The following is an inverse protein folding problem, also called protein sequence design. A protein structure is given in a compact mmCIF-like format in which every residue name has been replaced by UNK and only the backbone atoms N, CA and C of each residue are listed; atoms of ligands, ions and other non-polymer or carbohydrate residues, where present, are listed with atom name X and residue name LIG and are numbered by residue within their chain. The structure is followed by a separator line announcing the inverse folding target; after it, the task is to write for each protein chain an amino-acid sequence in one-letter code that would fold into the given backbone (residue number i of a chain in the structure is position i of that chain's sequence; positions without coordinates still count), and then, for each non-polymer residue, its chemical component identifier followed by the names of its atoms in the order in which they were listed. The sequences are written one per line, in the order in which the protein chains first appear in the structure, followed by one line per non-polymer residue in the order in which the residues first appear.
data_IF_684017138997
#
_entry.id   IF_684017138997
#
_cell.length_a   1.000
_cell.length_b   1.000
_cell.length_c   1.000
_cell.angle_alpha   90.00
_cell.angle_beta   90.00
_cell.angle_gamma   90.00
#
_symmetry.space_group_name_H-M   'P 1'
#
loop_
_entity.id
_entity.type
_entity.pdbx_description
1 polymer ?
#
# COMPACT_ATOMS: atom_id res chain seq x y z
N UNK A 1 -8.95 2.79 -26.21
CA UNK A 1 -7.63 2.31 -24.61
C UNK A 1 -7.51 3.53 -24.11
N UNK A 2 -7.13 3.63 -22.79
CA UNK A 2 -5.94 5.17 -22.54
C UNK A 2 -4.59 4.14 -22.52
N UNK A 3 -4.29 2.96 -22.16
CA UNK A 3 -3.24 2.39 -22.30
C UNK A 3 -3.31 1.14 -21.35
N UNK A 4 -1.70 0.27 -21.69
CA UNK A 4 -2.22 -1.16 -20.65
C UNK A 4 -0.61 -0.77 -19.59
N UNK A 5 -1.12 -1.16 -18.22
CA UNK A 5 -1.06 -1.24 -17.65
C UNK A 5 -0.39 -2.54 -16.64
N UNK A 6 0.57 -2.71 -15.85
CA UNK A 6 1.20 -3.61 -15.37
C UNK A 6 0.67 -3.83 -13.70
N UNK A 7 -0.16 -4.33 -12.83
CA UNK A 7 0.20 -4.29 -11.43
C UNK A 7 0.97 -5.52 -10.63
N UNK A 8 1.69 -5.60 -10.11
CA UNK A 8 2.15 -6.18 -9.29
C UNK A 8 1.94 -6.57 -7.74
N UNK A 9 1.42 -7.65 -7.26
CA UNK A 9 0.76 -7.93 -6.38
C UNK A 9 -0.56 -7.79 -6.76
N UNK A 10 -0.99 -7.72 -7.64
CA UNK A 10 -2.36 -7.35 -8.08
C UNK A 10 -3.49 -7.93 -7.97
N UNK A 11 -3.55 -9.19 -6.89
CA UNK A 11 -4.22 -9.75 -6.48
C UNK A 11 -4.17 -9.48 -4.59
N UNK A 12 -3.36 -8.80 -3.81
CA UNK A 12 -3.20 -8.16 -2.78
C UNK A 12 -3.88 -7.20 -2.81
N UNK A 13 -4.37 -6.60 -1.30
CA UNK A 13 -5.23 -5.70 -0.83
C UNK A 13 -5.12 -4.34 -1.52
N UNK A 14 -4.29 -3.51 -1.89
CA UNK A 14 -3.57 -2.37 -2.19
C UNK A 14 -4.12 -2.60 -3.81
N UNK A 15 -3.33 -3.59 -4.77
CA UNK A 15 -3.41 -3.91 -6.10
C UNK A 15 -4.74 -4.18 -6.66
N UNK A 16 -5.53 -4.77 -5.82
CA UNK A 16 -6.58 -5.45 -6.39
C UNK A 16 -7.48 -3.98 -6.42
N UNK A 17 -7.30 -2.99 -5.75
CA UNK A 17 -8.58 -1.90 -5.69
C UNK A 17 -7.80 -0.74 -6.60
N UNK A 18 -6.62 -0.47 -6.84
CA UNK A 18 -5.77 -0.02 -7.78
C UNK A 18 -6.35 -0.98 -9.36
N UNK A 19 -6.51 -1.72 -9.32
CA UNK A 19 -7.24 -2.63 -10.94
C UNK A 19 -7.92 -2.32 -10.74
N UNK A 20 -9.06 -2.44 -9.76
CA UNK A 20 -11.12 -2.10 -10.09
C UNK A 20 -10.72 -0.59 -10.76
N UNK A 21 -9.79 0.46 -10.36
CA UNK A 21 -9.71 2.17 -10.66
C UNK A 21 -9.19 2.30 -12.18
N UNK A 22 -8.21 1.09 -12.33
CA UNK A 22 -7.85 1.27 -13.62
C UNK A 22 -8.96 1.17 -14.96
N UNK A 23 -9.34 -0.13 -14.12
CA UNK A 23 -10.12 -0.56 -15.48
C UNK A 23 -11.80 0.33 -15.37
N UNK A 24 -11.82 0.71 -14.55
CA UNK A 24 -12.99 1.97 -14.51
C UNK A 24 -12.75 3.20 -15.74
N UNK A 25 -11.46 3.51 -15.36
CA UNK A 25 -10.86 4.49 -15.83
C UNK A 25 -10.33 4.16 -17.70
N UNK A 26 -10.87 2.92 -18.10
CA UNK A 26 -10.37 2.65 -19.72
C UNK A 26 -9.09 2.10 -19.74
N UNK A 27 -8.46 1.50 -18.66
CA UNK A 27 -6.49 0.95 -18.85
C UNK A 27 -6.84 -0.12 -19.31
N UNK A 28 -6.41 -1.07 -19.79
CA UNK A 28 -6.10 -2.55 -20.10
C UNK A 28 -5.29 -2.70 -19.16
N UNK A 29 -5.60 -3.95 -18.08
CA UNK A 29 -4.91 -4.27 -16.98
C UNK A 29 -4.19 -5.90 -16.93
N UNK A 30 -3.03 -6.20 -16.69
CA UNK A 30 -1.96 -6.74 -16.52
C UNK A 30 -2.18 -7.11 -15.55
N UNK A 31 -2.61 -8.51 -14.49
CA UNK A 31 -2.29 -8.56 -13.16
C UNK A 31 -1.06 -9.60 -12.90
N UNK A 32 0.05 -9.42 -12.14
CA UNK A 32 1.16 -10.32 -11.57
C UNK A 32 0.77 -10.39 -10.10
N UNK A 33 0.93 -12.00 -9.81
CA UNK A 33 0.83 -12.11 -8.55
C UNK A 33 1.53 -13.75 -8.17
N UNK A 34 2.34 -14.04 -7.13
CA UNK A 34 2.55 -15.73 -7.30
C UNK A 34 1.67 -16.45 -5.83
N UNK A 35 0.68 -15.48 -5.24
CA UNK A 35 -0.52 -16.09 -4.36
C UNK A 35 0.20 -16.19 -3.49
N UNK A 36 1.64 -15.74 -3.26
CA UNK A 36 1.70 -16.07 -1.34
C UNK A 36 1.15 -15.68 -0.40
N UNK A 37 0.51 -14.49 -0.36
CA UNK A 37 0.01 -13.37 0.32
C UNK A 37 -1.88 -13.02 0.37
N UNK A 38 -2.30 -13.72 -1.03
CA UNK A 38 -3.76 -13.59 -1.34
C UNK A 38 -4.15 -14.96 -1.90
N UNK A 39 -5.49 -14.81 -2.25
CA UNK A 39 -5.93 -15.91 -3.11
C UNK A 39 -6.73 -15.48 -4.09
N UNK A 40 -6.76 -16.32 -5.08
CA UNK A 40 -7.17 -16.25 -6.38
C UNK A 40 -8.51 -15.80 -6.84
N UNK A 41 -9.30 -15.98 -6.11
CA UNK A 41 -10.36 -15.93 -5.85
C UNK A 41 -10.86 -14.16 -5.88
N UNK A 42 -10.06 -13.22 -5.32
CA UNK A 42 -9.74 -11.91 -5.31
C UNK A 42 -10.13 -11.30 -6.92
N UNK A 43 -9.34 -12.07 -7.70
CA UNK A 43 -10.18 -11.94 -9.52
C UNK A 43 -11.32 -12.28 -9.46
N UNK A 44 -12.50 -12.38 -9.08
CA UNK A 44 -14.06 -13.01 -9.02
C UNK A 44 -14.02 -11.59 -8.41
N UNK A 45 -13.81 -10.84 -7.58
CA UNK A 45 -14.04 -9.97 -6.67
C UNK A 45 -14.00 -8.73 -7.56
N UNK A 46 -12.67 -8.30 -7.96
CA UNK A 46 -12.45 -7.57 -9.72
C UNK A 46 -13.31 -7.59 -10.51
N UNK A 47 -13.61 -8.66 -11.16
CA UNK A 47 -14.55 -8.97 -12.10
C UNK A 47 -16.02 -8.34 -12.01
N UNK A 48 -16.82 -8.99 -10.81
CA UNK A 48 -17.85 -8.41 -10.15
C UNK A 48 -18.13 -7.21 -10.26
N UNK A 49 -17.13 -6.35 -9.82
CA UNK A 49 -17.31 -4.38 -9.40
C UNK A 49 -17.18 -3.81 -11.33
N UNK A 50 -15.94 -4.10 -11.67
CA UNK A 50 -15.77 -3.55 -12.88
C UNK A 50 -16.44 -4.74 -14.17
N UNK A 51 -16.91 -5.40 -13.96
CA UNK A 51 -17.78 -5.73 -15.52
C UNK A 51 -16.53 -6.85 -16.40
N UNK A 52 -15.32 -6.45 -15.70
CA UNK A 52 -14.35 -6.88 -16.68
C UNK A 52 -13.02 -8.09 -15.87
N UNK A 53 -13.13 -9.11 -16.60
CA UNK A 53 -11.98 -9.90 -16.04
C UNK A 53 -10.32 -9.50 -16.44
N UNK A 54 -9.65 -8.76 -15.63
CA UNK A 54 -8.37 -8.48 -16.17
C UNK A 54 -7.61 -9.84 -16.38
N UNK A 55 -6.52 -9.64 -17.16
CA UNK A 55 -5.24 -11.07 -17.20
C UNK A 55 -4.78 -11.04 -16.50
N UNK A 56 -4.52 -12.13 -15.81
CA UNK A 56 -3.70 -12.73 -14.71
C UNK A 56 -2.83 -13.89 -15.11
N UNK A 57 -1.12 -13.42 -14.24
CA UNK A 57 -0.29 -14.12 -14.61
C UNK A 57 0.34 -14.98 -12.92
N UNK A 58 0.09 -15.98 -12.88
CA UNK A 58 0.87 -16.11 -11.62
C UNK A 58 1.93 -16.54 -11.72
N UNK A 59 2.92 -16.30 -10.94
CA UNK A 59 4.71 -16.15 -11.19
C UNK A 59 5.15 -15.01 -10.56
N UNK A 60 6.47 -15.48 -10.09
CA UNK A 60 7.55 -15.56 -8.89
C UNK A 60 7.96 -13.93 -9.45
N UNK A 61 8.00 -12.61 -9.11
CA UNK A 61 9.16 -12.13 -9.91
C UNK A 61 10.21 -11.70 -9.61
N UNK A 62 10.62 -12.17 -8.05
CA UNK A 62 11.67 -12.15 -7.51
C UNK A 62 12.50 -13.19 -8.41
N UNK A 63 12.18 -14.45 -9.38
CA UNK A 63 12.67 -15.42 -10.21
C UNK A 63 12.99 -14.30 -11.43
N UNK A 64 13.80 -14.28 -11.90
CA UNK A 64 14.49 -13.45 -12.98
C UNK A 64 13.91 -14.07 -14.19
N UNK A 65 13.98 -15.45 -14.56
CA UNK A 65 13.85 -16.25 -15.88
C UNK A 65 12.18 -16.19 -16.09
N UNK A 66 11.41 -16.45 -14.45
CA UNK A 66 9.80 -16.14 -14.68
C UNK A 66 9.36 -14.55 -15.06
N UNK A 67 10.00 -13.65 -14.40
CA UNK A 67 9.90 -12.18 -14.83
C UNK A 67 9.93 -11.77 -16.09
N UNK A 68 11.31 -12.53 -16.80
CA UNK A 68 11.21 -12.33 -18.10
C UNK A 68 10.29 -12.49 -18.91
N UNK A 69 10.42 -14.15 -19.26
CA UNK A 69 9.76 -14.71 -20.11
C UNK A 69 8.24 -14.12 -19.89
N UNK A 70 7.30 -13.70 -18.45
CA UNK A 70 6.59 -13.32 -18.68
C UNK A 70 5.93 -11.87 -19.18
N UNK A 71 6.86 -10.78 -19.12
CA UNK A 71 7.12 -8.90 -20.27
C UNK A 71 7.68 -9.87 -21.25
N UNK A 72 8.35 -10.64 -22.16
CA UNK A 72 8.56 -11.07 -22.96
C UNK A 72 7.26 -10.66 -24.13
N UNK A 73 7.84 -9.92 -25.10
CA UNK A 73 6.63 -9.21 -26.53
C UNK A 73 5.35 -8.83 -25.34
N UNK A 74 5.29 -7.87 -24.02
CA UNK A 74 4.45 -6.91 -23.47
C UNK A 74 4.85 -5.47 -23.66
N UNK A 75 3.58 -5.31 -24.27
CA UNK A 75 3.80 -3.65 -24.36
C UNK A 75 3.02 -2.70 -23.34
N UNK A 76 3.63 -2.30 -22.28
CA UNK A 76 2.87 -1.55 -21.21
C UNK A 76 3.20 -0.45 -21.47
N UNK A 77 2.67 0.12 -20.96
CA UNK A 77 2.74 1.88 -20.81
C UNK A 77 3.21 2.40 -19.46
N UNK A 78 2.51 1.51 -18.72
CA UNK A 78 3.32 1.83 -17.16
C UNK A 78 3.01 0.46 -16.68
N UNK A 79 3.67 0.42 -15.17
CA UNK A 79 3.51 -0.43 -14.06
C UNK A 79 3.69 0.02 -12.91
N UNK A 80 2.57 -0.32 -12.07
CA UNK A 80 2.38 -0.40 -10.58
C UNK A 80 3.32 -1.11 -9.65
N UNK A 81 3.94 -1.28 -9.21
CA UNK A 81 4.86 -2.42 -8.32
C UNK A 81 4.39 -2.53 -6.75
N UNK A 82 3.23 -3.43 -6.08
CA UNK A 82 3.23 -3.36 -5.05
C UNK A 82 3.28 -4.50 -4.66
N UNK A 83 4.40 -5.63 -5.67
CA UNK A 83 4.19 -7.09 -4.59
C UNK A 83 6.11 -6.62 -3.75
N UNK A 84 5.33 -7.11 -2.44
CA UNK A 84 6.15 -6.83 -1.71
C UNK A 84 5.89 -8.23 -0.63
N UNK A 85 6.68 -8.75 0.35
CA UNK A 85 6.90 -8.73 1.56
C UNK A 85 6.39 -7.84 2.56
N UNK A 86 5.75 -7.44 3.98
CA UNK A 86 5.39 -6.50 4.32
C UNK A 86 5.12 -6.30 5.96
N UNK A 87 5.48 -7.69 6.28
CA UNK A 87 4.92 -7.63 7.76
C UNK A 87 6.54 -7.21 8.23
N UNK A 88 6.44 -6.35 9.31
CA UNK A 88 7.48 -5.69 10.22
C UNK A 88 8.20 -6.95 11.02
N UNK A 89 7.00 -7.40 11.50
CA UNK A 89 7.52 -8.29 12.56
C UNK A 89 8.22 -9.64 12.19
N UNK A 90 7.71 -10.04 10.87
CA UNK A 90 8.51 -11.23 10.34
C UNK A 90 9.78 -10.61 9.19
N UNK A 91 9.79 -9.80 9.19
CA UNK A 91 11.02 -9.26 8.27
C UNK A 91 12.43 -9.31 9.24
N UNK A 92 12.23 -9.27 10.61
CA UNK A 92 13.00 -9.12 11.70
C UNK A 92 13.65 -10.63 12.05
N UNK A 93 12.41 -11.34 11.93
CA UNK A 93 12.59 -12.59 11.82
C UNK A 93 13.59 -13.21 10.64
N UNK A 94 12.92 -13.15 9.38
CA UNK A 94 13.40 -13.65 7.99
C UNK A 94 13.99 -12.57 7.04
N UNK A 95 14.68 -11.48 7.92
CA UNK A 95 15.62 -10.75 6.91
C UNK A 95 15.70 -10.86 5.34
N UNK A 96 16.87 -11.84 5.30
CA UNK A 96 17.02 -12.30 3.75
C UNK A 96 16.01 -12.77 2.93
N UNK A 97 14.83 -13.28 3.36
CA UNK A 97 14.07 -13.61 2.77
C UNK A 97 13.05 -12.19 2.09
N UNK A 98 12.87 -11.17 3.13
CA UNK A 98 12.47 -9.26 2.99
C UNK A 98 13.84 -9.18 1.70
N UNK A 99 15.00 -9.49 1.85
CA UNK A 99 15.32 -8.31 0.66
C UNK A 99 15.50 -9.01 -0.83
N UNK A 100 15.94 -10.53 -0.63
CA UNK A 100 15.93 -11.04 -1.97
C UNK A 100 14.38 -11.42 -2.75
N UNK A 101 13.00 -11.20 -1.82
CA UNK A 101 11.96 -10.73 -2.74
C UNK A 101 11.42 -9.16 -3.25
N UNK A 102 11.75 -8.68 -2.29
CA UNK A 102 11.47 -7.21 -2.59
C UNK A 102 12.38 -6.54 -3.38
N UNK A 103 13.92 -6.48 -3.14
CA UNK A 103 14.45 -6.24 -3.84
C UNK A 103 14.46 -6.85 -5.40
N UNK A 104 14.93 -8.24 -5.32
CA UNK A 104 15.13 -9.05 -6.72
C UNK A 104 13.67 -8.84 -7.48
N UNK A 105 12.88 -8.53 -6.96
CA UNK A 105 11.65 -8.00 -8.10
C UNK A 105 11.54 -7.05 -8.73
N UNK A 106 11.94 -6.04 -7.04
CA UNK A 106 12.33 -4.41 -8.02
C UNK A 106 13.25 -4.41 -8.95
N UNK A 107 14.24 -5.09 -8.84
CA UNK A 107 15.50 -5.18 -9.95
C UNK A 107 15.35 -6.20 -11.13
N UNK A 108 14.58 -7.18 -11.44
CA UNK A 108 13.98 -7.37 -12.02
C UNK A 108 12.72 -6.71 -13.38
N UNK A 109 11.94 -5.95 -12.74
CA UNK A 109 11.23 -4.74 -13.04
C UNK A 109 12.13 -3.97 -13.85
N UNK A 110 12.92 -3.25 -13.00
CA UNK A 110 13.55 -2.33 -13.58
C UNK A 110 14.50 -2.53 -14.60
N UNK A 111 14.99 -4.00 -14.81
CA UNK A 111 15.36 -4.41 -16.03
C UNK A 111 14.75 -4.44 -16.84
N UNK A 112 13.57 -4.56 -16.86
CA UNK A 112 12.64 -4.47 -18.29
C UNK A 112 12.50 -3.10 -18.58
N UNK A 113 11.94 -2.10 -17.52
CA UNK A 113 11.66 -0.51 -17.63
C UNK A 113 12.83 -0.15 -18.66
N UNK A 114 13.85 -0.49 -18.00
CA UNK A 114 14.88 -0.01 -19.21
C UNK A 114 15.52 -0.44 -20.02
N UNK A 115 14.42 -1.38 -20.37
CA UNK A 115 14.76 -1.78 -22.23
C UNK A 115 13.36 -1.03 -22.61
N UNK A 116 12.74 -0.28 -22.10
CA UNK A 116 11.27 0.23 -22.26
C UNK A 116 11.21 1.72 -21.67
N UNK A 117 11.90 2.97 -22.01
CA UNK A 117 11.95 3.90 -21.12
C UNK A 117 10.69 4.59 -20.78
N UNK A 118 9.97 4.67 -22.45
CA UNK A 118 8.45 5.22 -22.04
C UNK A 118 7.60 4.59 -21.29
N UNK A 119 7.56 3.28 -20.40
CA UNK A 119 7.44 2.50 -19.52
C UNK A 119 7.49 3.63 -18.19
N UNK A 120 6.03 4.34 -18.33
CA UNK A 120 6.02 4.94 -16.56
C UNK A 120 6.68 3.67 -15.26
N UNK A 121 7.33 3.92 -14.22
CA UNK A 121 6.59 3.08 -13.04
C UNK A 121 6.76 3.60 -11.40
N UNK A 122 6.05 3.48 -11.23
CA UNK A 122 5.22 4.05 -9.76
C UNK A 122 6.06 2.54 -8.77
N UNK A 123 6.80 3.15 -8.00
CA UNK A 123 6.90 2.56 -6.91
C UNK A 123 5.96 2.47 -5.45
N UNK A 124 5.48 1.61 -5.15
CA UNK A 124 4.94 1.58 -3.62
C UNK A 124 6.11 1.47 -2.38
N UNK A 125 6.34 2.51 -2.27
CA UNK A 125 7.06 3.04 -1.12
C UNK A 125 6.00 3.13 0.66
N UNK A 126 6.78 3.49 1.33
CA UNK A 126 6.13 3.50 2.72
C UNK A 126 6.64 4.73 3.37
N UNK A 127 5.82 5.75 4.30
CA UNK A 127 6.53 5.84 5.64
C UNK A 127 7.36 5.59 6.82
N UNK A 128 7.49 3.77 6.75
CA UNK A 128 8.77 3.53 7.28
C UNK A 128 10.70 3.96 6.60
N UNK A 129 9.90 4.60 5.28
CA UNK A 129 11.60 5.00 4.62
C UNK A 129 11.72 6.23 6.33
N UNK A 130 11.37 7.28 6.72
CA UNK A 130 11.62 8.06 7.36
C UNK A 130 11.86 7.63 9.00
N UNK A 131 11.85 6.63 9.25
CA UNK A 131 11.86 6.11 10.93
C UNK A 131 11.20 6.65 11.86
N UNK A 132 11.51 7.03 12.74
CA UNK A 132 11.29 8.18 13.92
C UNK A 132 11.59 9.71 13.31
N UNK A 133 10.46 10.24 12.55
CA UNK A 133 10.91 11.70 12.25
C UNK A 133 10.56 12.39 13.30
N UNK A 134 11.41 13.14 13.45
CA UNK A 134 11.26 14.51 14.25
C UNK A 134 10.50 15.62 14.55
N UNK A 135 9.81 15.66 12.86
CA UNK A 135 8.81 16.98 12.90
C UNK A 135 7.66 16.04 12.70
N UNK A 136 6.64 16.12 12.87
CA UNK A 136 5.12 16.35 12.29
C UNK A 136 4.35 17.72 11.57
N UNK A 137 3.32 17.52 10.90
CA UNK A 137 3.58 16.35 9.71
C UNK A 137 4.79 15.96 8.82
N UNK A 138 4.65 15.06 8.22
CA UNK A 138 6.28 14.81 7.91
C UNK A 138 5.95 14.77 6.39
N UNK A 139 7.04 15.24 6.00
CA UNK A 139 7.17 16.01 4.93
C UNK A 139 8.14 15.29 3.85
N UNK A 140 8.04 14.85 2.57
CA UNK A 140 9.15 14.42 1.43
C UNK A 140 10.40 15.01 2.00
N UNK A 141 10.82 16.00 2.34
CA UNK A 141 11.92 16.22 2.29
C UNK A 141 12.79 16.18 3.83
N UNK A 142 11.73 15.18 4.93
CA UNK A 142 12.44 15.24 5.69
C UNK A 142 13.18 13.88 5.71
N UNK A 143 14.59 13.89 6.95
CA UNK A 143 15.64 12.90 6.67
C UNK A 143 15.07 11.57 6.60
N UNK A 144 15.86 10.84 5.70
CA UNK A 144 15.76 9.23 5.82
C UNK A 144 16.70 8.50 6.50
N UNK A 145 16.16 8.55 7.85
CA UNK A 145 16.58 7.68 9.04
C UNK A 145 16.86 6.52 8.94
N UNK A 146 17.93 5.98 9.69
CA UNK A 146 18.04 4.36 9.63
C UNK A 146 16.57 3.16 10.19
N UNK A 147 16.49 2.25 9.43
CA UNK A 147 15.06 1.93 9.03
C UNK A 147 14.65 0.96 10.11
N UNK A 148 13.81 0.83 11.11
CA UNK A 148 13.64 0.23 12.33
C UNK A 148 13.35 -1.51 12.05
N UNK A 149 13.46 -1.72 10.29
CA UNK A 149 13.14 -3.41 10.18
C UNK A 149 13.79 -3.54 8.57
N UNK A 150 14.53 -4.84 8.91
CA UNK A 150 14.15 -5.08 7.48
C UNK A 150 13.43 -4.57 6.15
N UNK A 151 12.16 -4.37 6.54
CA UNK A 151 10.69 -4.30 5.25
C UNK A 151 11.45 -2.90 5.12
N UNK A 152 11.04 -1.83 6.10
CA UNK A 152 11.57 -0.53 6.02
C UNK A 152 13.10 -0.44 5.13
N UNK A 153 14.24 -0.70 5.24
CA UNK A 153 15.28 -1.09 5.02
C UNK A 153 14.65 -1.15 3.42
N UNK A 154 14.34 -2.51 2.96
CA UNK A 154 13.77 -2.77 1.54
C UNK A 154 13.45 -1.46 1.10
N UNK A 155 12.37 -0.37 1.33
CA UNK A 155 11.85 0.23 0.89
C UNK A 155 12.96 1.57 0.60
N UNK A 156 13.83 2.01 1.70
CA UNK A 156 14.92 2.71 1.47
C UNK A 156 15.72 2.16 0.05
N UNK A 157 16.03 0.80 0.03
CA UNK A 157 17.08 0.71 -0.80
C UNK A 157 16.46 0.39 -1.80
N UNK A 158 15.62 0.20 -2.17
CA UNK A 158 14.36 0.36 -3.16
C UNK A 158 14.34 1.52 -4.14
N UNK A 159 14.04 2.46 -2.88
CA UNK A 159 14.41 4.58 -3.71
C UNK A 159 15.62 4.70 -4.39
N UNK A 160 16.69 4.27 -3.35
CA UNK A 160 17.90 4.48 -3.64
C UNK A 160 17.91 3.65 -4.93
N UNK A 161 17.86 2.49 -5.39
CA UNK A 161 18.12 1.66 -6.54
C UNK A 161 17.29 2.45 -7.85
N UNK A 162 15.83 2.58 -7.73
CA UNK A 162 15.36 3.18 -8.51
C UNK A 162 15.98 4.83 -8.87
N UNK A 163 16.13 5.90 -8.14
CA UNK A 163 17.00 6.95 -8.06
C UNK A 163 18.12 6.58 -8.98
N UNK A 164 19.00 5.61 -8.86
CA UNK A 164 20.39 5.56 -9.50
C UNK A 164 19.78 4.70 -10.89
N UNK A 165 19.39 4.14 -11.17
CA UNK A 165 18.84 3.31 -12.64
C UNK A 165 18.28 4.43 -13.24
N UNK A 166 17.03 5.29 -12.73
CA UNK A 166 16.13 6.34 -13.44
C UNK A 166 17.23 7.24 -13.78
N UNK A 167 18.38 7.88 -13.07
CA UNK A 167 19.17 8.58 -14.00
C UNK A 167 20.08 8.31 -14.78
N UNK A 168 20.43 6.75 -14.62
CA UNK A 168 21.07 6.23 -15.36
C UNK A 168 20.67 5.60 -16.89
N UNK A 169 19.44 5.18 -16.99
CA UNK A 169 18.86 4.97 -17.99
C UNK A 169 17.27 6.07 -18.61
N UNK A 170 17.16 7.03 -18.38
CA UNK A 170 16.64 7.89 -18.39
C UNK A 170 14.83 8.27 -18.59
N UNK A 171 14.78 6.92 -17.25
CA UNK A 171 13.69 6.55 -16.92
C UNK A 171 12.80 7.58 -16.09
N UNK A 172 11.35 7.22 -16.09
CA UNK A 172 10.50 8.45 -15.42
C UNK A 172 9.75 7.48 -14.63
N UNK A 173 9.58 8.01 -13.11
CA UNK A 173 9.49 6.47 -11.66
C UNK A 173 8.67 7.54 -10.85
N UNK A 174 8.07 7.49 -10.02
CA UNK A 174 7.37 8.05 -8.89
C UNK A 174 7.54 7.11 -7.61
N UNK A 175 7.81 7.53 -6.40
CA UNK A 175 7.66 6.36 -5.77
C UNK A 175 6.22 7.09 -4.50
N UNK A 176 5.51 6.28 -4.32
CA UNK A 176 4.48 6.76 -3.61
C UNK A 176 4.72 6.32 -1.90
N UNK A 177 5.06 7.06 -0.95
CA UNK A 177 5.27 7.40 0.74
C UNK A 177 3.89 7.24 1.40
N UNK A 178 2.97 6.10 1.53
CA UNK A 178 1.88 5.68 1.83
C UNK A 178 1.94 5.37 3.49
N UNK A 179 0.37 5.90 4.29
CA UNK A 179 0.69 5.77 5.99
C UNK A 179 0.11 4.60 6.10
N UNK A 180 -1.22 4.65 6.75
CA UNK A 180 -1.62 3.14 6.75
C UNK A 180 -3.22 3.08 5.89
N UNK A 181 -2.64 2.29 4.61
CA UNK A 181 -3.97 1.88 3.90
C UNK A 181 -5.42 1.01 5.57
N UNK A 182 -6.38 1.49 4.52
CA UNK A 182 -7.52 0.88 5.81
C UNK A 182 -9.13 1.01 4.85
N UNK A 183 -10.07 0.50 5.46
CA UNK A 183 -11.30 0.14 4.56
C UNK A 183 -11.14 -0.84 3.70
N UNK A 184 -11.76 -1.09 2.65
CA UNK A 184 -12.28 -1.79 1.52
C UNK A 184 -13.12 -1.11 0.54
N UNK A 185 -13.44 -1.93 -0.86
CA UNK A 185 -14.00 -1.28 -1.70
C UNK A 185 -15.97 -1.55 -1.18
N UNK A 186 -16.48 -0.07 -1.27
CA UNK A 186 -17.58 -0.09 -0.85
C UNK A 186 -18.80 -1.09 -1.30
N UNK A 187 -18.49 -2.14 -2.06
CA UNK A 187 -19.66 -3.51 -2.97
C UNK A 187 -18.83 -4.22 -1.69
N UNK A 188 -18.40 -4.53 -0.66
CA UNK A 188 -17.61 -5.57 -0.05
C UNK A 188 -17.39 -6.66 -1.20
N UNK A 189 -16.60 -6.68 -1.96
CA UNK A 189 -15.70 -7.41 -3.31
C UNK A 189 -14.76 -7.70 -2.76
N UNK A 190 -14.05 -6.68 -2.65
CA UNK A 190 -12.85 -6.72 -2.37
C UNK A 190 -12.22 -6.18 -1.00
N UNK A 191 -11.68 -6.68 -0.31
CA UNK A 191 -10.86 -5.74 0.94
C UNK A 191 -9.55 -6.24 1.23
N UNK A 192 -9.08 -6.19 2.78
CA UNK A 192 -7.92 -6.48 3.09
C UNK A 192 -8.02 -8.12 4.10
N UNK A 193 -7.66 -9.23 3.38
CA UNK A 193 -7.91 -10.54 3.23
C UNK A 193 -6.24 -11.14 4.12
N UNK A 194 -6.42 -10.62 5.03
CA UNK A 194 -4.69 -11.39 5.77
C UNK A 194 -4.60 -13.14 6.19
N UNK A 195 -4.14 -13.64 5.28
CA UNK A 195 -3.93 -15.24 5.60
C UNK A 195 -3.55 -15.29 7.24
N UNK A 196 -4.07 -16.06 7.89
CA UNK A 196 -3.94 -16.31 9.03
C UNK A 196 -3.99 -14.98 10.62
N UNK A 197 -3.58 -14.77 10.63
CA UNK A 197 -3.56 -13.57 12.22
C UNK A 197 -2.99 -12.46 11.74
N UNK A 198 -4.41 -11.34 11.74
CA UNK A 198 -4.13 -10.34 11.10
C UNK A 198 -3.01 -9.43 12.25
N UNK A 199 -2.10 -8.63 11.31
CA UNK A 199 -0.61 -8.02 11.72
C UNK A 199 -1.53 -6.24 12.16
N UNK A 200 -2.13 -5.73 10.90
CA UNK A 200 -2.80 -4.32 11.31
C UNK A 200 -3.78 -4.72 11.78
N UNK A 201 -4.06 -3.03 12.70
CA UNK A 201 -5.31 -3.09 13.33
C UNK A 201 -6.37 -2.98 12.95
N UNK A 202 -6.68 -2.43 12.07
CA UNK A 202 -8.56 -3.04 11.25
C UNK A 202 -9.15 -4.32 10.89
N UNK A 203 -7.82 -4.76 10.55
CA UNK A 203 -8.71 -6.52 10.49
C UNK A 203 -8.59 -7.18 11.26
N UNK A 204 -7.64 -7.21 12.44
CA UNK A 204 -8.06 -7.62 13.86
C UNK A 204 -8.95 -6.65 14.30
N UNK A 205 -9.63 -5.94 13.94
CA UNK A 205 -10.73 -5.10 14.98
C UNK A 205 -11.76 -5.77 14.21
N UNK A 206 -12.02 -5.71 13.17
CA UNK A 206 -13.23 -6.28 12.16
C UNK A 206 -13.50 -7.87 12.96
N UNK A 207 -12.39 -8.31 12.86
CA UNK A 207 -12.66 -9.50 12.94
C UNK A 207 -12.75 -10.33 14.04
N UNK A 208 -12.09 -9.71 15.18
CA UNK A 208 -12.70 -9.08 16.85
C UNK A 208 -14.25 -8.91 17.21
N UNK A 209 -14.62 -8.11 16.52
CA UNK A 209 -15.75 -7.47 16.32
C UNK A 209 -16.83 -8.59 15.81
N UNK A 210 -16.66 -9.75 14.52
CA UNK A 210 -17.32 -10.71 13.91
C UNK A 210 -17.04 -11.98 15.09
N UNK A 211 -16.11 -12.16 16.26
CA UNK A 211 -16.21 -13.04 17.16
C UNK A 211 -15.45 -14.02 16.43
N UNK A 212 -14.41 -13.88 15.43
CA UNK A 212 -13.57 -14.97 15.01
C UNK A 212 -11.99 -14.51 15.64
N UNK A 213 -12.18 -13.62 16.68
CA UNK A 213 -11.08 -13.27 17.69
C UNK A 213 -11.15 -13.01 19.10
N UNK A 214 -10.17 -12.99 19.78
CA UNK A 214 -10.61 -12.65 21.29
C UNK A 214 -10.59 -10.93 21.43
N UNK A 215 -10.45 -10.11 22.21
CA UNK A 215 -10.38 -8.69 22.54
C UNK A 215 -8.87 -8.25 21.80
N UNK A 216 -9.59 -6.87 21.14
CA UNK A 216 -8.41 -7.12 20.55
C UNK A 216 -7.52 -5.90 21.65
N UNK A 217 -6.09 -6.06 21.42
CA UNK A 217 -4.92 -5.52 22.35
C UNK A 217 -4.24 -4.19 22.09
N UNK A 218 -4.93 -3.58 23.09
CA UNK A 218 -4.48 -1.85 22.52
C UNK A 218 -3.09 -1.62 22.89
N UNK A 219 -1.96 -1.73 21.97
CA UNK A 219 -0.39 -1.64 22.70
C UNK A 219 -0.16 -0.04 23.40
N UNK A 220 0.03 -0.05 24.41
CA UNK A 220 0.57 1.17 25.08
C UNK A 220 -0.63 2.31 25.41
N UNK A 221 -0.64 2.95 26.55
CA UNK A 221 -1.72 3.78 27.02
C UNK A 221 -0.85 4.79 27.80
N UNK A 222 0.61 5.04 27.34
CA UNK A 222 1.40 6.26 28.33
C UNK A 222 2.10 6.57 27.19
N UNK A 223 1.69 6.88 25.70
CA UNK A 223 2.35 7.92 24.83
C UNK A 223 2.02 8.98 24.84
N UNK A 224 2.94 10.30 24.46
CA UNK A 224 2.59 11.45 25.15
C UNK A 224 1.84 11.70 23.76
N UNK A 225 0.28 11.29 24.17
CA UNK A 225 -0.44 11.69 22.93
C UNK A 225 -1.75 12.30 23.95
N UNK A 226 -2.87 12.56 23.09
CA UNK A 226 -3.86 13.12 24.13
C UNK A 226 -5.15 12.17 24.77
N UNK A 227 -4.97 11.05 24.39
CA UNK A 227 -5.70 9.68 24.78
C UNK A 227 -4.36 8.85 25.34
N UNK A 228 -3.45 8.80 25.46
CA UNK A 228 -1.96 7.97 25.75
C UNK A 228 -1.70 7.06 24.51
N UNK A 229 -2.43 6.92 23.41
CA UNK A 229 -2.56 5.82 22.86
C UNK A 229 -1.65 6.25 21.33
N UNK A 230 -0.77 5.74 20.23
CA UNK A 230 -0.25 6.03 19.41
C UNK A 230 -0.96 6.11 18.15
N UNK A 231 -0.89 7.61 17.88
CA UNK A 231 -1.11 7.96 16.56
C UNK A 231 -0.36 7.78 14.91
N UNK A 232 -1.43 7.52 14.20
CA UNK A 232 -1.13 6.98 12.70
C UNK A 232 -2.12 7.60 11.73
N UNK A 233 -1.67 7.57 10.78
CA UNK A 233 -2.48 8.36 9.63
C UNK A 233 -3.26 7.24 8.71
N UNK A 234 -4.20 7.23 8.77
CA UNK A 234 -5.16 6.03 8.54
C UNK A 234 -6.07 6.45 7.06
N UNK A 235 -5.25 6.16 5.88
CA UNK A 235 -5.73 6.25 4.44
C UNK A 235 -6.61 5.24 3.83
N UNK A 236 -7.57 6.01 3.69
CA UNK A 236 -8.45 4.80 2.63
C UNK A 236 -8.29 3.93 1.12
N UNK A 237 -8.18 2.82 1.40
CA UNK A 237 -7.54 1.86 0.10
C UNK A 237 -7.89 2.53 -0.80
N UNK A 238 -9.13 3.20 -1.51
CA UNK A 238 -9.61 3.67 -2.75
C UNK A 238 -9.27 4.90 -3.30
N UNK A 239 -8.85 6.13 -1.98
CA UNK A 239 -8.37 7.08 -2.03
C UNK A 239 -6.54 6.83 -2.61
N UNK A 240 -6.22 5.95 -1.84
CA UNK A 240 -4.40 5.60 -2.45
C UNK A 240 -4.40 5.13 -3.75
N UNK A 241 -5.43 4.34 -3.74
CA UNK A 241 -5.77 3.28 -5.48
C UNK A 241 -5.71 4.60 -6.90
N UNK A 242 -6.65 5.70 -5.97
CA UNK A 242 -6.57 6.74 -7.21
C UNK A 242 -5.43 7.69 -7.01
N UNK A 243 -4.57 7.73 -5.95
CA UNK A 243 -3.32 8.43 -6.02
C UNK A 243 -2.25 7.72 -7.13
N UNK A 244 -2.19 6.29 -7.05
CA UNK A 244 -1.30 5.48 -8.01
C UNK A 244 -1.70 5.69 -9.78
N UNK A 245 -3.00 6.16 -9.99
CA UNK A 245 -3.75 6.58 -10.90
C UNK A 245 -3.14 7.96 -11.71
N UNK A 246 -2.90 8.79 -10.41
CA UNK A 246 -3.10 10.03 -10.90
C UNK A 246 -1.12 10.55 -11.26
N UNK A 247 -0.67 9.72 -10.65
CA UNK A 247 1.13 9.61 -10.51
C UNK A 247 1.27 8.49 -11.44
N UNK A 248 0.77 7.62 -12.31
CA UNK A 248 0.94 7.29 -13.77
C UNK A 248 0.37 8.05 -14.70
N UNK A 249 -0.14 9.12 -14.55
CA UNK A 249 -1.35 9.42 -15.30
C UNK A 249 -0.24 10.82 -15.66
N UNK A 250 0.78 11.38 -14.47
CA UNK A 250 1.57 12.23 -14.73
C UNK A 250 3.03 12.06 -15.54
N UNK A 251 2.65 10.75 -15.26
CA UNK A 251 4.38 9.83 -15.44
C UNK A 251 3.86 9.71 -17.62
N UNK A 252 2.39 9.37 -17.77
CA UNK A 252 2.16 9.05 -18.83
C UNK A 252 2.00 10.36 -20.20
N UNK A 253 2.04 11.41 -19.01
CA UNK A 253 1.49 12.88 -19.24
C UNK A 253 2.97 13.20 -20.00
N UNK A 254 4.38 12.83 -19.15
CA UNK A 254 5.89 13.54 -19.19
C UNK A 254 5.81 14.78 -18.66
N UNK A 255 4.98 14.87 -17.22
CA UNK A 255 4.72 16.03 -16.59
C UNK A 255 5.96 15.92 -14.94
N UNK A 256 6.77 14.74 -15.00
CA UNK A 256 7.94 14.48 -13.86
C UNK A 256 8.85 15.62 -14.62
N UNK A 257 9.61 15.87 -13.53
CA UNK A 257 10.48 17.32 -13.52
C UNK A 257 11.70 16.65 -13.14
N UNK A 258 11.56 15.43 -12.13
CA UNK A 258 12.73 14.35 -11.63
C UNK A 258 12.70 12.82 -12.32
N UNK A 259 13.56 12.54 -12.30
CA UNK A 259 14.10 11.36 -12.56
C UNK A 259 12.87 10.36 -11.96
N UNK A 260 13.27 10.68 -10.47
CA UNK A 260 11.93 9.96 -9.20
C UNK A 260 11.67 11.35 -8.54
N UNK A 261 10.78 11.17 -8.82
CA UNK A 261 9.75 12.26 -7.99
C UNK A 261 9.15 11.24 -6.84
N UNK A 262 9.10 11.92 -5.27
CA UNK A 262 8.45 11.14 -4.42
C UNK A 262 7.26 11.63 -3.96
N UNK A 263 6.36 11.46 -3.51
CA UNK A 263 4.96 11.92 -2.83
C UNK A 263 4.64 10.99 -1.34
N UNK A 264 4.38 12.12 -0.57
CA UNK A 264 3.64 11.30 0.87
C UNK A 264 1.88 10.93 0.32
N UNK A 265 1.64 10.12 0.93
CA UNK A 265 0.00 9.73 1.03
C UNK A 265 -0.64 9.52 2.44
N UNK A 266 -1.13 10.16 2.90
CA UNK A 266 -1.91 10.49 4.37
C UNK A 266 -3.15 11.03 3.87
N UNK A 267 -3.59 11.12 5.01
CA UNK A 267 -5.11 11.81 5.14
C UNK A 267 -4.53 13.84 5.59
N UNK A 268 -3.25 13.23 6.36
CA UNK A 268 -2.46 14.87 6.81
C UNK A 268 -2.90 15.15 8.11
N UNK A 269 -3.59 14.10 8.49
CA UNK A 269 -4.39 14.33 10.14
C UNK A 269 -4.05 12.89 10.47
N UNK A 270 -3.26 12.48 11.82
CA UNK A 270 -3.19 11.16 13.01
C UNK A 270 -4.12 11.21 13.45
N UNK A 271 -4.75 10.04 13.80
CA UNK A 271 -5.87 9.34 14.58
C UNK A 271 -5.28 8.60 15.66
N UNK A 272 -5.74 8.60 16.40
CA UNK A 272 -5.24 7.48 17.62
C UNK A 272 -5.76 5.93 17.51
N UNK A 273 -5.34 4.91 18.07
CA UNK A 273 -5.99 4.13 18.29
C UNK A 273 -7.42 3.76 18.74
N UNK A 274 -7.87 4.58 20.41
CA UNK A 274 -8.49 4.71 20.34
C UNK A 274 -9.92 5.76 20.06
N UNK A 275 -9.37 6.78 18.98
CA UNK A 275 -10.16 7.40 17.97
C UNK A 275 -10.52 6.49 16.55
N UNK A 276 -9.80 5.40 16.10
CA UNK A 276 -10.06 4.58 15.52
C UNK A 276 -11.22 3.47 16.02
N UNK A 277 -11.16 3.27 17.34
CA UNK A 277 -12.09 1.81 17.98
C UNK A 277 -13.73 3.07 17.94
N UNK A 278 -13.26 4.09 18.80
CA UNK A 278 -14.49 4.55 18.87
C UNK A 278 -15.44 5.34 17.44
N UNK A 279 -14.49 5.44 16.25
CA UNK A 279 -15.20 5.60 14.87
C UNK A 279 -15.63 4.33 14.86
N UNK A 280 -14.83 3.41 14.42
CA UNK A 280 -15.56 2.05 14.28
C UNK A 280 -16.93 1.63 14.94
N UNK A 281 -17.24 1.56 16.21
CA UNK A 281 -18.02 1.42 16.93
C UNK A 281 -19.41 2.36 16.44
N UNK A 282 -19.25 3.93 15.94
CA UNK A 282 -19.92 4.61 15.87
C UNK A 282 -20.54 4.43 14.44
N UNK A 283 -19.51 3.72 13.57
CA UNK A 283 -20.20 3.91 11.94
C UNK A 283 -20.44 2.57 11.59
N UNK A 284 -20.40 1.72 12.55
CA UNK A 284 -21.43 0.43 12.59
C UNK A 284 -21.97 -0.20 12.93
N UNK A 285 -22.11 0.43 14.74
CA UNK A 285 -22.85 0.16 15.65
C UNK A 285 -22.51 -0.91 16.14
N UNK A 286 -21.28 -1.93 15.54
CA UNK A 286 -20.96 -3.33 16.11
C UNK A 286 -19.74 -2.66 17.83
N UNK A 287 -20.29 -3.84 18.62
CA UNK A 287 -19.10 -3.40 20.13
C UNK A 287 -18.27 -4.00 19.68
N UNK A 288 -16.90 -3.47 20.46
CA UNK A 288 -15.49 -4.35 20.44
C UNK A 288 -15.44 -4.54 21.92
N UNK A 289 -14.11 -5.57 21.64
CA UNK A 289 -13.88 -5.46 23.36
C UNK A 289 -12.69 -5.66 23.11
N UNK A 290 -11.82 -4.83 23.77
CA UNK A 290 -10.46 -4.42 23.81
C UNK A 290 -10.00 -4.51 25.42
N UNK A 291 -8.83 -4.38 25.44
CA UNK A 291 -8.14 -4.40 26.74
C UNK A 291 -6.34 -3.63 26.45
N UNK A 292 -5.81 -3.08 27.20
CA UNK A 292 -4.19 -2.20 26.82
C UNK A 292 -3.66 -3.38 27.30
N UNK A 293 -2.65 -3.76 26.41
CA UNK A 293 -0.82 -4.48 27.02
C UNK A 293 -0.35 -3.14 26.80
N UNK A 294 0.83 -3.74 26.56
CA UNK A 294 2.36 -3.15 26.98
C UNK A 294 2.80 -2.38 25.30
N UNK A 295 3.73 -1.33 25.69
CA UNK A 295 4.18 -1.13 24.11
C UNK A 295 4.87 -2.29 23.44
N UNK A 296 4.59 -2.42 22.15
CA UNK A 296 5.48 -3.41 21.18
C UNK A 296 6.57 -2.47 20.99
N UNK A 297 7.77 -3.31 20.84
CA UNK A 297 8.91 -2.77 20.53
C UNK A 297 9.25 -2.41 18.77
N UNK A 298 9.43 -0.73 18.99
CA UNK A 298 9.93 -0.26 17.83
C UNK A 298 8.56 0.52 17.44
N UNK A 299 7.47 0.60 18.15
CA UNK A 299 6.10 1.43 18.05
C UNK A 299 6.95 2.87 18.36
N UNK A 300 6.76 3.97 17.14
CA UNK A 300 6.93 5.41 17.15
C UNK A 300 5.32 6.13 18.29
N UNK A 301 5.69 6.69 18.36
CA UNK A 301 4.49 7.75 19.03
C UNK A 301 3.46 8.22 17.90
N UNK A 302 4.20 8.83 17.25
CA UNK A 302 2.95 9.79 16.30
C UNK A 302 3.76 9.48 14.66
N UNK A 303 2.74 9.00 13.43
CA UNK A 303 3.23 9.02 12.27
C UNK A 303 2.23 9.89 11.45
N UNK A 304 2.27 10.80 10.79
CA UNK A 304 1.18 11.38 9.77
C UNK A 304 1.82 12.61 8.72
N UNK A 305 1.21 11.93 7.76
CA UNK A 305 1.98 12.73 6.48
C UNK A 305 1.41 13.90 6.29
N UNK A 306 2.52 15.07 5.79
CA UNK A 306 2.84 16.54 4.84
C UNK A 306 2.05 15.82 3.68
N UNK A 307 1.13 16.38 3.00
CA UNK A 307 0.02 16.04 1.43
C UNK A 307 0.10 16.92 0.96
N UNK A 308 0.58 18.28 0.86
CA UNK A 308 0.56 19.56 0.51
C UNK A 308 1.08 19.42 -1.10
N UNK A 309 2.39 18.79 -1.31
CA UNK A 309 3.04 18.26 -2.27
C UNK A 309 1.92 17.18 -3.17
N UNK A 310 1.71 16.41 -2.82
CA UNK A 310 0.58 15.24 -3.52
C UNK A 310 -0.26 16.32 -4.21
N UNK A 311 -0.76 17.47 -3.31
CA UNK A 311 -2.13 18.06 -3.52
C UNK A 311 -2.13 18.97 -4.95
N UNK A 312 -0.53 19.41 -4.49
CA UNK A 312 -0.27 21.19 -5.27
C UNK A 312 0.33 19.93 -7.14
N UNK A 313 0.98 18.81 -7.09
CA UNK A 313 1.66 18.77 -7.90
C UNK A 313 0.93 17.23 -8.65
N UNK A 314 0.34 16.31 -7.73
CA UNK A 314 -0.65 15.28 -8.54
C UNK A 314 -2.45 15.63 -9.02
N UNK A 315 -2.50 16.99 -7.82
CA UNK A 315 -4.26 17.23 -7.58
C UNK A 315 -4.90 16.04 -6.96
N UNK A 316 -4.42 15.22 -6.03
CA UNK A 316 -4.40 14.37 -5.16
C UNK A 316 -4.89 14.97 -3.60
N UNK A 317 -5.93 14.61 -3.17
CA UNK A 317 -6.30 14.96 -1.96
C UNK A 317 -7.02 13.13 -1.92
N UNK A 318 -6.88 12.86 -0.27
CA UNK A 318 -7.43 12.27 0.25
C UNK A 318 -8.95 12.54 0.65
N UNK A 319 -9.98 12.00 0.22
CA UNK A 319 -11.84 12.11 0.51
C UNK A 319 -12.25 11.22 1.83
N UNK A 320 -11.92 10.35 1.26
CA UNK A 320 -12.76 8.94 2.53
C UNK A 320 -12.32 9.36 4.08
N UNK A 321 -13.86 9.88 4.64
CA UNK A 321 -13.97 9.63 5.75
C UNK A 321 -13.07 8.41 6.98
N UNK A 322 -12.30 8.45 8.03
CA UNK A 322 -12.32 7.05 9.17
C UNK A 322 -13.61 6.63 9.37
N UNK A 323 -14.76 7.34 9.71
CA UNK A 323 -16.43 6.62 9.55
C UNK A 323 -16.36 5.55 8.63
N UNK A 324 -16.03 6.15 6.69
CA UNK A 324 -16.18 5.59 5.97
C UNK A 324 -15.45 4.17 5.99
N UNK A 325 -14.16 4.66 5.93
CA UNK A 325 -13.18 3.37 6.16
C UNK A 325 -13.55 2.41 6.73
N UNK A 326 -14.12 2.90 8.38
CA UNK A 326 -14.40 1.38 9.12
C UNK A 326 -15.72 1.04 9.08
N UNK A 327 -16.87 1.37 8.19
CA UNK A 327 -18.11 0.63 7.52
C UNK A 327 -17.97 0.03 6.39
N UNK A 328 -16.58 0.94 5.62
CA UNK A 328 -16.40 -0.27 4.34
C UNK A 328 -15.54 -1.48 4.61
N UNK A 329 -14.91 -1.39 5.81
CA UNK A 329 -14.04 -2.60 6.17
C UNK A 329 -14.89 -3.56 6.93
N UNK A 330 -15.82 -3.16 7.45
CA UNK A 330 -16.92 -4.02 8.41
C UNK A 330 -17.69 -5.00 7.44
N UNK A 331 -17.65 -3.84 6.45
CA UNK A 331 -19.39 -4.42 5.18
C UNK A 331 -18.35 -5.67 4.71
N UNK A 332 -16.98 -5.78 4.34
CA UNK A 332 -16.41 -6.83 3.81
C UNK A 332 -16.28 -7.53 4.66
N UNK A 333 -16.01 -7.87 6.05
CA UNK A 333 -15.96 -8.48 6.84
C UNK A 333 -16.25 -9.74 7.20
N UNK A 334 -18.03 -9.11 7.02
CA UNK A 334 -19.62 -9.57 7.39
C UNK A 334 -19.81 -9.79 5.78
N UNK A 335 -18.90 -9.51 4.83
CA UNK A 335 -19.30 -10.58 3.32
C UNK A 335 -18.57 -11.93 3.44
N UNK A 336 -17.65 -11.83 4.34
CA UNK A 336 -16.70 -13.07 4.16
C UNK A 336 -17.16 -13.97 4.60
N UNK A 337 -18.20 -14.06 5.60
CA UNK A 337 -18.92 -15.13 6.49
C UNK A 337 -17.89 -15.27 7.88
#
# INVERSE_FOLDING_TARGET
MKGRVLVTGGLGYIGSHTAVELLAQGYEVLLVDNLSNTRASVLDGIEAISGKRPEWLQIDLADPAACRSALEGQHLDGIIHFAAYKAVGESVQEPLKYYQNNLGSLMNLLDYVSQHPSCGFIFSSSCTVYGQADQLPITEDAPVKAAESPYGNTKQIGEEIIREVAVARGLRTIALRYFNPIGAHASARIGELPLGVPQNLVPFMTQSAAGLRGPLSVYGNDYPTEDGTAVRDYIHVVDLAQAHIMALERLLAQQNEEALEVFNLGTGKGSSVLEVIHAFERATGASLSWDFAPRRAGDITAAYADTQRASAVLGWTAKKSLDESMRDAWAWQMALG
#
